data_IF_123350310698
#
_entry.id   IF_123350310698
#
_cell.length_a   1.000
_cell.length_b   1.000
_cell.length_c   1.000
_cell.angle_alpha   90.00
_cell.angle_beta   90.00
_cell.angle_gamma   90.00
#
_symmetry.space_group_name_H-M   'P 1'
#
loop_
_entity.id
_entity.type
_entity.pdbx_description
1 polymer ?
#
# COMPACT_ATOMS: atom_id res chain seq x y z
N UNK A 1 17.79 -9.83 -4.01
CA UNK A 1 17.83 -8.03 -3.93
C UNK A 1 17.21 -7.87 -2.84
N UNK A 2 16.99 -7.51 -1.84
CA UNK A 2 16.47 -7.09 -0.77
C UNK A 2 15.71 -5.95 -1.21
N UNK A 3 14.52 -5.93 -1.37
CA UNK A 3 13.53 -4.48 -1.57
C UNK A 3 14.22 -3.84 -0.31
N UNK A 4 14.56 -1.97 -0.90
CA UNK A 4 15.38 -1.07 -0.13
C UNK A 4 13.75 -0.45 0.33
N UNK A 5 13.23 -0.75 1.05
CA UNK A 5 11.63 0.00 1.83
C UNK A 5 12.41 1.24 2.40
N UNK A 6 11.87 2.24 1.80
CA UNK A 6 12.58 3.71 2.36
C UNK A 6 11.73 4.17 3.55
N UNK A 7 12.33 4.79 4.68
CA UNK A 7 11.97 5.22 5.84
C UNK A 7 12.32 6.95 5.99
N UNK A 8 11.04 7.22 5.17
CA UNK A 8 10.16 8.63 4.90
C UNK A 8 9.15 9.05 5.81
N UNK A 9 8.64 8.04 6.92
CA UNK A 9 7.25 8.27 7.34
C UNK A 9 6.25 7.23 6.05
N UNK A 10 6.64 6.97 5.32
CA UNK A 10 5.67 6.25 4.32
C UNK A 10 5.78 4.55 4.53
N UNK A 11 4.81 3.93 4.27
CA UNK A 11 4.57 2.98 4.73
C UNK A 11 3.86 1.56 3.56
N UNK A 12 3.95 0.70 3.48
CA UNK A 12 3.09 -0.42 2.54
C UNK A 12 2.04 -0.92 3.87
N UNK A 13 0.62 -0.48 3.39
CA UNK A 13 -0.42 -1.37 3.92
C UNK A 13 -0.27 -2.51 3.39
N UNK A 14 -0.16 -4.03 4.46
CA UNK A 14 0.01 -5.20 4.19
C UNK A 14 -1.34 -6.01 4.77
N UNK A 15 -1.13 -7.16 4.26
CA UNK A 15 -2.31 -8.03 4.65
C UNK A 15 -2.17 -8.51 6.24
N UNK A 16 -3.02 -9.29 6.90
CA UNK A 16 -2.88 -9.65 8.30
C UNK A 16 -1.94 -11.12 8.10
N UNK A 17 -1.92 -12.06 7.36
CA UNK A 17 -0.91 -12.68 7.71
C UNK A 17 0.59 -12.02 7.11
N UNK A 18 1.19 -10.67 6.91
CA UNK A 18 2.38 -10.54 7.02
C UNK A 18 2.68 -9.92 8.54
N UNK A 19 3.66 -9.93 9.17
CA UNK A 19 4.53 -9.24 10.27
C UNK A 19 4.21 -8.24 10.16
N UNK A 20 3.69 -7.27 11.41
CA UNK A 20 3.81 -5.67 11.37
C UNK A 20 5.63 -5.35 11.82
N UNK A 21 6.20 -4.72 11.04
CA UNK A 21 7.81 -4.56 10.59
C UNK A 21 7.81 -3.15 10.17
N UNK A 22 9.07 -2.27 10.90
CA UNK A 22 9.62 -1.48 9.90
C UNK A 22 8.94 -1.10 8.30
N UNK A 23 8.76 -0.30 7.81
CA UNK A 23 8.28 -0.11 6.38
C UNK A 23 6.84 -0.95 5.90
N UNK A 24 6.37 -2.06 7.05
CA UNK A 24 5.35 -2.89 6.60
C UNK A 24 4.22 -2.68 7.56
N UNK A 25 3.02 -2.23 7.37
CA UNK A 25 2.27 -1.92 8.00
C UNK A 25 0.69 -2.58 8.19
N UNK A 26 0.57 -3.87 9.14
CA UNK A 26 -0.38 -4.59 9.30
C UNK A 26 -1.33 -3.76 9.93
N UNK A 27 -2.58 -4.81 9.95
CA UNK A 27 -3.94 -4.75 10.68
C UNK A 27 -3.42 -4.77 12.18
N UNK A 28 -4.28 -4.89 13.21
CA UNK A 28 -4.18 -5.44 14.75
C UNK A 28 -4.35 -6.74 14.48
N UNK A 29 -3.92 -7.63 15.07
CA UNK A 29 -4.53 -9.08 15.10
C UNK A 29 -5.16 -8.55 16.90
N UNK A 30 -6.82 -8.70 16.52
CA UNK A 30 -7.26 -8.73 17.78
C UNK A 30 -7.30 -7.53 19.00
N UNK A 31 -8.69 -7.47 19.78
CA UNK A 31 -8.80 -6.61 20.49
C UNK A 31 -8.64 -6.48 21.91
N UNK A 32 -7.21 -6.32 21.84
CA UNK A 32 -6.44 -6.10 23.09
C UNK A 32 -6.35 -5.04 23.74
N UNK A 33 -6.28 -4.61 25.02
CA UNK A 33 -6.03 -2.85 25.83
C UNK A 33 -7.19 -2.91 26.48
N UNK A 34 -7.43 -1.34 26.87
CA UNK A 34 -8.38 -0.63 27.16
C UNK A 34 -9.45 -0.74 26.06
N UNK A 35 -11.22 -0.20 26.63
CA UNK A 35 -11.76 0.09 26.05
C UNK A 35 -11.64 1.01 24.69
N UNK A 36 -11.43 2.13 24.90
CA UNK A 36 -10.96 3.10 23.97
C UNK A 36 -9.62 2.67 23.02
N UNK A 37 -8.54 2.32 23.50
CA UNK A 37 -8.30 1.18 22.25
C UNK A 37 -8.49 0.30 21.36
N UNK A 38 -9.29 -0.70 21.99
CA UNK A 38 -10.18 -1.27 21.06
C UNK A 38 -10.71 -0.67 20.03
N UNK A 39 -11.69 0.11 20.61
CA UNK A 39 -12.25 0.76 19.51
C UNK A 39 -11.44 1.45 18.62
N UNK A 40 -9.92 2.00 18.93
CA UNK A 40 -9.03 3.10 17.96
C UNK A 40 -8.53 1.82 17.10
N UNK A 41 -8.65 0.64 17.22
CA UNK A 41 -7.91 -0.43 17.19
C UNK A 41 -9.05 -1.02 15.58
N UNK A 42 -10.44 -0.89 16.10
CA UNK A 42 -11.17 -1.42 15.58
C UNK A 42 -11.45 -0.63 13.87
N UNK A 43 -11.44 0.66 14.86
CA UNK A 43 -11.34 1.50 13.96
C UNK A 43 -10.13 2.24 12.28
N UNK A 44 -8.97 1.47 12.69
CA UNK A 44 -7.90 1.44 12.11
C UNK A 44 -8.12 0.40 11.40
N UNK A 45 -8.38 -0.92 11.74
CA UNK A 45 -9.06 -2.28 11.10
C UNK A 45 -9.70 -2.02 10.21
N UNK A 46 -10.68 -1.23 9.78
CA UNK A 46 -12.05 -0.84 9.30
C UNK A 46 -11.22 -0.28 7.94
N UNK A 47 -10.66 0.87 8.35
CA UNK A 47 -10.02 1.54 7.40
C UNK A 47 -8.61 1.05 6.59
N UNK A 48 -7.74 0.27 7.06
CA UNK A 48 -6.62 -0.24 7.01
C UNK A 48 -7.37 -1.20 5.02
N UNK A 49 -8.80 -2.16 4.99
CA UNK A 49 -8.80 -2.51 4.03
C UNK A 49 -9.13 -1.31 2.87
N UNK A 50 -9.56 0.03 3.32
CA UNK A 50 -9.54 0.94 2.05
C UNK A 50 -8.42 0.88 1.38
N UNK A 51 -7.49 1.17 2.03
CA UNK A 51 -5.87 1.50 1.46
C UNK A 51 -5.47 0.33 0.79
N UNK A 52 -6.37 -1.06 0.73
CA UNK A 52 -5.34 -2.13 0.14
C UNK A 52 -6.81 -2.43 -1.38
N UNK A 53 -7.95 -2.24 -0.91
CA UNK A 53 -9.01 -1.96 -2.43
C UNK A 53 -8.21 -1.35 -3.00
N UNK A 54 -7.60 0.00 -2.88
CA UNK A 54 -7.20 0.91 -3.78
C UNK A 54 -6.21 -0.15 -4.68
N UNK A 55 -5.14 -0.45 -4.25
CA UNK A 55 -3.87 -1.40 -4.38
C UNK A 55 -4.94 -2.67 -5.57
N UNK A 56 -5.54 -3.67 -5.03
CA UNK A 56 -6.26 -4.51 -5.54
C UNK A 56 -7.16 -3.96 -6.95
N UNK A 57 -7.76 -2.97 -6.84
CA UNK A 57 -7.98 -2.02 -8.46
C UNK A 57 -6.64 -2.09 -9.16
N UNK A 58 -5.98 -1.44 -8.80
CA UNK A 58 -4.96 -0.97 -9.56
C UNK A 58 -4.44 -1.90 -10.44
N UNK A 59 -4.14 -2.90 -9.63
CA UNK A 59 -3.56 -4.30 -10.14
C UNK A 59 -4.64 -4.82 -10.97
N UNK A 60 -6.02 -4.67 -10.83
CA UNK A 60 -7.44 -5.18 -11.46
C UNK A 60 -7.38 -4.02 -12.76
N UNK A 61 -6.96 -3.08 -13.25
CA UNK A 61 -6.85 -2.11 -14.25
C UNK A 61 -5.01 -2.77 -14.95
N UNK A 62 -4.01 -2.81 -14.22
CA UNK A 62 -2.79 -3.31 -14.61
C UNK A 62 -2.95 -4.33 -15.74
N UNK A 63 -3.71 -5.43 -15.08
CA UNK A 63 -4.15 -6.53 -15.47
C UNK A 63 -5.40 -6.38 -16.58
N UNK A 64 -6.38 -5.48 -16.71
CA UNK A 64 -6.95 -5.34 -18.23
C UNK A 64 -6.54 -4.82 -19.01
N UNK A 65 -5.13 -3.85 -18.80
CA UNK A 65 -4.20 -3.24 -19.92
C UNK A 65 -3.25 -3.89 -20.17
N UNK A 66 -2.97 -5.17 -19.63
CA UNK A 66 -1.55 -6.18 -19.98
C UNK A 66 -1.97 -7.68 -20.27
N UNK A 67 -3.10 -7.86 -21.01
CA UNK A 67 -2.97 -9.32 -20.35
C UNK A 67 -1.86 -10.43 -20.50
N UNK A 68 -0.97 -10.17 -20.95
CA UNK A 68 0.05 -10.92 -20.06
C UNK A 68 0.14 -11.09 -18.86
N UNK A 69 -0.34 -9.95 -18.01
CA UNK A 69 -0.61 -10.17 -16.34
C UNK A 69 -1.55 -10.93 -16.06
N UNK A 70 -2.62 -11.31 -16.54
CA UNK A 70 -3.96 -12.02 -16.15
C UNK A 70 -3.28 -13.90 -15.98
N UNK A 71 -3.00 -14.81 -16.39
CA UNK A 71 -2.15 -15.76 -15.81
C UNK A 71 -1.58 -16.16 -15.89
N UNK A 72 -0.84 -17.49 -15.84
CA UNK A 72 0.67 -18.41 -15.95
C UNK A 72 1.38 -17.71 -17.06
N UNK A 73 2.53 -16.48 -16.74
CA UNK A 73 3.48 -16.42 -17.99
C UNK A 73 4.56 -18.30 -18.29
N UNK A 74 4.05 -18.09 -19.62
CA UNK A 74 4.37 -19.47 -20.11
C UNK A 74 5.77 -19.17 -20.48
N UNK A 75 6.60 -20.03 -20.05
CA UNK A 75 8.25 -20.22 -20.06
C UNK A 75 9.25 -19.47 -20.42
N UNK A 76 9.28 -17.82 -19.00
CA UNK A 76 10.06 -17.41 -19.51
C UNK A 76 10.08 -17.58 -18.23
N UNK A 77 12.17 -17.57 -18.49
CA UNK A 77 12.91 -17.32 -17.06
C UNK A 77 12.29 -16.72 -16.08
N UNK A 78 12.43 -16.69 -14.92
CA UNK A 78 12.06 -15.77 -13.39
C UNK A 78 12.49 -14.63 -13.36
N UNK A 79 13.36 -14.49 -14.03
CA UNK A 79 14.19 -12.78 -14.43
C UNK A 79 13.69 -12.14 -15.41
N UNK A 80 13.05 -12.99 -16.66
CA UNK A 80 12.23 -12.36 -17.89
C UNK A 80 10.80 -11.86 -17.10
N UNK A 81 10.57 -12.91 -16.54
CA UNK A 81 8.85 -12.03 -16.07
C UNK A 81 8.65 -11.34 -15.16
N UNK A 82 10.04 -10.90 -14.14
CA UNK A 82 10.11 -9.81 -13.12
C UNK A 82 10.30 -8.37 -14.38
N UNK A 83 10.85 -8.53 -15.08
CA UNK A 83 11.20 -7.70 -16.20
C UNK A 83 10.10 -7.35 -16.74
N UNK A 84 8.96 -8.10 -17.21
CA UNK A 84 7.98 -7.44 -18.19
C UNK A 84 7.21 -7.25 -17.08
N UNK A 85 7.12 -7.93 -15.64
CA UNK A 85 6.14 -7.06 -14.73
C UNK A 85 6.42 -5.39 -14.22
N UNK A 86 7.79 -5.53 -14.18
CA UNK A 86 8.23 -4.22 -14.27
C UNK A 86 8.13 -3.04 -15.38
N UNK A 87 8.09 -3.41 -16.32
CA UNK A 87 7.86 -2.91 -17.69
C UNK A 87 6.73 -2.60 -18.28
N UNK A 88 5.48 -3.54 -17.71
CA UNK A 88 3.79 -3.35 -17.43
C UNK A 88 3.57 -2.10 -16.42
N UNK A 89 3.89 -1.96 -15.37
CA UNK A 89 3.79 -1.18 -14.19
C UNK A 89 4.72 0.31 -14.60
N UNK A 90 5.50 0.00 -15.35
CA UNK A 90 6.52 1.63 -15.86
C UNK A 90 5.32 2.02 -16.78
N UNK A 91 5.05 1.56 -17.37
CA UNK A 91 3.94 2.01 -18.71
C UNK A 91 2.42 2.93 -18.20
N UNK A 92 2.32 1.33 -17.20
CA UNK A 92 0.69 2.34 -16.78
C UNK A 92 1.15 3.23 -15.87
N UNK A 93 2.16 3.55 -15.38
CA UNK A 93 2.35 5.03 -14.71
C UNK A 93 2.78 6.10 -15.65
N UNK A 94 2.87 5.99 -16.32
CA UNK A 94 3.71 6.33 -17.70
C UNK A 94 2.45 6.55 -18.08
N UNK A 95 1.56 6.25 -18.51
CA UNK A 95 0.24 6.35 -19.25
C UNK A 95 -0.71 7.33 -18.58
N UNK A 96 -0.68 6.64 -16.74
CA UNK A 96 -0.99 7.71 -16.06
C UNK A 96 -0.93 9.49 -15.72
N UNK A 97 0.01 9.63 -16.21
CA UNK A 97 0.71 10.81 -16.09
C UNK A 97 0.37 11.96 -17.34
N UNK A 98 0.37 11.03 -18.35
CA UNK A 98 0.94 11.75 -19.62
C UNK A 98 -0.63 11.50 -20.38
N UNK A 99 -1.36 10.92 -20.10
CA UNK A 99 -3.02 10.29 -21.08
C UNK A 99 -4.37 10.54 -20.03
N UNK A 100 -4.28 12.34 -20.05
CA UNK A 100 -5.45 12.38 -19.22
C UNK A 100 -6.71 11.81 -19.50
N UNK A 101 -7.41 11.00 -20.82
CA UNK A 101 -8.68 10.21 -21.36
C UNK A 101 -8.65 9.05 -21.11
N UNK A 102 -7.25 8.52 -20.48
CA UNK A 102 -7.37 7.07 -20.90
C UNK A 102 -8.80 6.28 -20.23
N UNK A 103 -9.18 5.20 -21.09
CA UNK A 103 -10.34 4.69 -21.15
C UNK A 103 -10.56 3.63 -19.14
N UNK A 104 -8.84 3.41 -19.14
CA UNK A 104 -8.94 2.51 -18.02
C UNK A 104 -9.15 3.65 -16.61
N UNK A 105 -8.98 4.41 -16.45
CA UNK A 105 -8.95 5.73 -15.88
C UNK A 105 -10.73 6.03 -15.14
N UNK A 106 -10.94 6.44 -16.32
CA UNK A 106 -12.32 6.62 -15.96
C UNK A 106 -13.35 5.97 -15.56
N UNK A 107 -13.19 4.48 -15.71
CA UNK A 107 -13.55 3.07 -14.89
C UNK A 107 -13.43 3.27 -13.57
N UNK A 108 -12.08 3.96 -13.03
CA UNK A 108 -11.70 4.10 -11.70
C UNK A 108 -12.13 5.22 -10.89
N UNK A 109 -12.48 6.26 -11.52
CA UNK A 109 -13.21 7.52 -11.39
C UNK A 109 -14.67 7.41 -11.02
N UNK A 110 -14.99 6.69 -11.98
CA UNK A 110 -16.48 6.14 -11.32
C UNK A 110 -16.60 5.53 -10.31
N UNK A 111 -16.14 4.81 -9.95
CA UNK A 111 -16.24 3.81 -8.65
C UNK A 111 -15.29 4.62 -7.10
N UNK A 112 -15.16 6.18 -7.53
CA UNK A 112 -14.95 7.25 -6.52
C UNK A 112 -14.37 6.90 -5.48
N UNK A 113 -13.01 5.96 -6.05
CA UNK A 113 -11.97 5.57 -5.05
C UNK A 113 -10.78 6.29 -5.29
N UNK A 114 -10.17 7.28 -5.80
CA UNK A 114 -9.56 7.92 -5.94
C UNK A 114 -9.23 9.48 -5.61
N UNK A 115 -10.55 9.59 -4.81
CA UNK A 115 -10.63 11.21 -4.87
C UNK A 115 -9.73 11.72 -3.55
N UNK A 116 -8.85 10.56 -2.84
CA UNK A 116 -8.62 11.14 -1.86
C UNK A 116 -7.13 10.89 -2.08
N UNK A 117 -6.41 9.99 -2.96
CA UNK A 117 -5.08 9.73 -2.84
C UNK A 117 -4.42 10.53 -4.07
N UNK A 118 -4.46 11.96 -4.11
CA UNK A 118 -3.13 12.98 -4.28
C UNK A 118 -1.76 12.42 -3.82
N UNK A 119 -1.21 11.44 -4.30
CA UNK A 119 0.09 10.97 -4.38
C UNK A 119 0.74 11.89 -5.46
N UNK A 120 0.71 12.95 -4.81
CA UNK A 120 2.32 13.93 -5.24
C UNK A 120 3.30 13.07 -5.59
N UNK A 121 3.80 13.58 -6.51
CA UNK A 121 5.12 12.55 -7.19
C UNK A 121 6.38 13.26 -6.37
N UNK A 122 6.24 13.22 -4.66
CA UNK A 122 7.79 13.24 -4.62
C UNK A 122 8.99 12.71 -5.36
N UNK A 123 10.27 12.83 -5.64
CA UNK A 123 10.84 12.63 -6.11
C UNK A 123 11.91 11.78 -5.03
N UNK A 124 11.85 10.43 -5.55
CA UNK A 124 12.35 9.17 -4.38
C UNK A 124 13.50 9.80 -3.90
N UNK A 125 13.92 10.35 -3.08
CA UNK A 125 14.93 10.41 -2.34
C UNK A 125 15.48 8.96 -1.30
N UNK A 126 16.43 8.33 -1.78
CA UNK A 126 17.43 7.31 -1.06
C UNK A 126 17.19 7.54 0.52
N UNK A 127 15.95 6.77 0.81
CA UNK A 127 15.96 6.61 2.55
C UNK A 127 17.00 5.92 3.03
N UNK A 128 17.07 6.11 4.11
CA UNK A 128 17.97 6.18 5.48
C UNK A 128 17.81 4.55 5.62
N UNK A 129 19.18 3.21 5.54
CA UNK A 129 18.21 1.98 5.79
C UNK A 129 17.13 1.84 6.78
N UNK A 130 16.26 1.30 6.86
CA UNK A 130 15.02 0.35 7.74
C UNK A 130 15.72 -0.17 8.63
N UNK A 131 15.50 0.20 10.24
CA UNK A 131 15.82 -0.10 10.99
C UNK A 131 15.30 -1.50 11.96
N UNK A 132 15.74 -2.41 11.59
CA UNK A 132 15.28 -4.15 11.43
C UNK A 132 15.51 -4.31 13.39
N UNK A 133 16.35 -3.51 14.40
CA UNK A 133 16.26 -4.09 15.73
C UNK A 133 15.31 -4.22 16.21
N UNK A 134 15.10 -5.24 17.45
CA UNK A 134 14.16 -4.94 18.21
C UNK A 134 13.56 -3.40 18.59
N UNK A 135 14.35 -2.36 18.63
CA UNK A 135 14.23 -1.25 19.27
C UNK A 135 13.15 -0.73 18.09
N UNK A 136 13.72 -0.93 16.62
CA UNK A 136 13.16 -0.07 15.41
C UNK A 136 11.63 -0.70 15.00
N UNK A 137 11.23 -2.43 16.10
CA UNK A 137 10.37 -2.78 15.65
C UNK A 137 9.25 -2.58 17.00
N UNK A 138 9.72 -2.23 18.20
CA UNK A 138 8.91 -1.49 19.27
C UNK A 138 8.47 -0.55 18.78
N UNK A 139 9.28 0.43 18.15
CA UNK A 139 8.89 1.71 17.87
C UNK A 139 7.61 1.96 16.95
N UNK A 140 8.18 1.07 15.71
CA UNK A 140 6.77 0.44 14.51
C UNK A 140 5.67 0.34 15.18
N UNK A 141 5.81 -0.60 16.43
CA UNK A 141 4.39 -0.64 17.27
C UNK A 141 3.90 0.62 17.89
N UNK A 142 4.65 1.19 18.04
CA UNK A 142 3.90 2.11 18.68
C UNK A 142 3.65 3.00 17.63
N UNK A 143 4.15 3.50 16.67
CA UNK A 143 3.62 4.35 15.62
C UNK A 143 2.38 3.71 15.01
N UNK A 144 2.34 2.86 15.27
CA UNK A 144 0.52 2.01 14.47
C UNK A 144 -0.34 2.08 15.37
N UNK A 145 0.28 2.33 17.16
CA UNK A 145 -0.97 2.73 18.08
C UNK A 145 -0.86 4.02 18.14
N UNK A 146 0.35 4.90 17.78
CA UNK A 146 -0.61 6.48 17.93
C UNK A 146 -1.37 6.59 16.62
N UNK A 147 -0.72 5.98 15.34
CA UNK A 147 -1.41 6.64 14.34
C UNK A 147 -3.15 5.84 14.25
N UNK A 148 -3.43 4.58 15.14
CA UNK A 148 -4.63 4.16 15.11
C UNK A 148 -5.70 5.37 16.37
N UNK A 149 -5.34 5.82 17.70
CA UNK A 149 -5.69 6.90 18.46
C UNK A 149 -6.09 7.95 17.62
N UNK A 150 -4.53 8.55 16.89
CA UNK A 150 -4.89 9.83 15.86
C UNK A 150 -6.30 9.83 15.14
N UNK A 151 -6.66 8.54 14.45
CA UNK A 151 -7.53 8.39 13.46
C UNK A 151 -9.07 8.19 14.28
N UNK A 152 -8.87 7.40 15.90
CA UNK A 152 -9.91 8.12 16.48
C UNK A 152 -10.65 9.30 17.10
N UNK A 153 -9.85 10.27 17.32
CA UNK A 153 -9.74 11.53 18.10
C UNK A 153 -10.40 11.83 16.30
N UNK A 154 -9.90 11.87 15.24
CA UNK A 154 -10.35 12.47 14.04
C UNK A 154 -11.72 12.47 13.96
N UNK A 155 -11.83 11.50 14.44
CA UNK A 155 -13.55 10.41 13.59
C UNK A 155 -14.86 11.20 14.76
N UNK A 156 -14.26 11.85 16.11
CA UNK A 156 -15.18 12.01 17.07
C UNK A 156 -15.05 13.92 16.95
N UNK A 157 -14.29 14.35 16.51
CA UNK A 157 -14.34 15.52 16.28
C UNK A 157 -15.27 15.61 14.66
#
# INVERSE_FOLDING_TARGET
MNPVIKSTGKYYAVDAAYRNMPGFMAPFRGARGTPHERVAKALFNRRHPSVRNIIERTFGVLKKRFPILKGPMQNYLIATQNNIVLACCALHNFMRDYVPNDEYFNEEAINGAFADAHIAGEQVQMGQPIDMSQQGIDNWNEDRRAMAAHMYVNANN
#
